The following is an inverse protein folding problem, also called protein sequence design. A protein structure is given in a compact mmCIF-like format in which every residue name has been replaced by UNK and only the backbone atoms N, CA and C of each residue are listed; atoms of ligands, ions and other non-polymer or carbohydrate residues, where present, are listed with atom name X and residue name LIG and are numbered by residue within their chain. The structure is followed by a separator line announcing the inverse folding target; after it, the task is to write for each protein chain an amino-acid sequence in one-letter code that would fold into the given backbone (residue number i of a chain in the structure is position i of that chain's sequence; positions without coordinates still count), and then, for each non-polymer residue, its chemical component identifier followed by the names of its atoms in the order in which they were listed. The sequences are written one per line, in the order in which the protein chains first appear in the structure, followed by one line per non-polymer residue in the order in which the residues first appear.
data_IF_863214443245
#
_entry.id   IF_863214443245
#
_cell.length_a   1.000
_cell.length_b   1.000
_cell.length_c   1.000
_cell.angle_alpha   90.00
_cell.angle_beta   90.00
_cell.angle_gamma   90.00
#
_symmetry.space_group_name_H-M   'P 1'
#
loop_
_entity.id
_entity.type
_entity.pdbx_description
1 polymer ?
#
# COMPACT_ATOMS: atom_id res chain seq x y z
N UNK A 1 -18.28 4.59 2.56
CA UNK A 1 -17.07 4.18 2.85
C UNK A 1 -16.87 3.84 4.02
N UNK A 2 -16.93 2.57 4.65
CA UNK A 2 -16.71 2.05 6.06
C UNK A 2 -15.18 1.29 6.22
N UNK A 3 -14.90 1.74 7.66
CA UNK A 3 -13.43 0.82 8.07
C UNK A 3 -13.46 -0.49 7.78
N UNK A 4 -14.02 -0.88 7.77
CA UNK A 4 -14.12 -2.62 6.96
C UNK A 4 -13.25 -2.36 5.64
N UNK A 5 -14.07 -1.72 4.46
CA UNK A 5 -13.29 -1.34 3.43
C UNK A 5 -12.21 -1.47 3.33
N UNK A 6 -11.53 -0.08 3.96
CA UNK A 6 -9.89 0.27 4.40
C UNK A 6 -9.35 -1.20 4.78
N UNK A 7 -10.15 -2.08 5.72
CA UNK A 7 -9.52 -3.09 6.55
C UNK A 7 -8.95 -4.22 5.41
N UNK A 8 -10.11 -4.40 4.03
CA UNK A 8 -9.81 -5.28 3.42
C UNK A 8 -9.27 -4.72 2.06
N UNK A 9 -9.02 -3.47 1.69
CA UNK A 9 -8.42 -3.38 0.82
C UNK A 9 -6.38 -3.55 1.08
N UNK A 10 -6.10 -2.98 2.48
CA UNK A 10 -5.17 -3.43 3.01
C UNK A 10 -4.75 -5.18 3.05
N UNK A 11 -5.48 -5.82 3.47
CA UNK A 11 -5.50 -7.53 3.68
C UNK A 11 -5.24 -7.87 2.19
N UNK A 12 -5.83 -7.41 1.14
CA UNK A 12 -6.09 -7.77 -0.44
C UNK A 12 -4.69 -7.27 -0.61
N UNK A 13 -3.87 -5.58 -0.35
CA UNK A 13 -2.24 -5.39 -0.67
C UNK A 13 -1.15 -6.42 -0.13
N UNK A 14 -1.55 -6.34 1.22
CA UNK A 14 -0.51 -7.29 2.16
C UNK A 14 -0.38 -8.82 1.74
N UNK A 15 -1.43 -8.94 1.01
CA UNK A 15 -1.27 -10.61 0.39
C UNK A 15 -0.43 -11.06 -0.70
N UNK A 16 -1.00 -9.64 -1.80
CA UNK A 16 -0.35 -9.08 -2.87
C UNK A 16 1.05 -8.96 -3.29
N UNK A 17 1.31 -8.19 -2.23
CA UNK A 17 2.71 -7.78 -1.98
C UNK A 17 4.01 -9.00 -2.35
N UNK A 18 3.88 -10.01 -1.58
CA UNK A 18 4.84 -10.99 -1.33
C UNK A 18 5.33 -11.52 -2.90
N UNK A 19 3.82 -11.71 -3.33
CA UNK A 19 3.70 -12.31 -4.97
C UNK A 19 4.36 -11.60 -5.71
N UNK A 20 4.75 -10.13 -5.68
CA UNK A 20 5.26 -9.33 -6.79
C UNK A 20 6.93 -9.71 -6.80
N UNK A 21 7.63 -10.10 -7.80
CA UNK A 21 9.03 -10.52 -8.03
C UNK A 21 9.65 -9.28 -8.83
N UNK A 22 8.53 -8.57 -9.78
CA UNK A 22 9.19 -7.46 -11.11
C UNK A 22 9.25 -6.26 -10.08
N UNK A 23 9.95 -4.96 -10.77
CA UNK A 23 9.38 -3.76 -10.38
C UNK A 23 8.50 -3.08 -10.93
N UNK A 24 8.08 -3.29 -12.17
CA UNK A 24 6.63 -3.18 -12.86
C UNK A 24 5.81 -3.50 -11.95
N UNK A 25 5.53 -4.93 -11.68
CA UNK A 25 4.33 -5.64 -11.01
C UNK A 25 4.48 -4.44 -9.83
N UNK A 26 5.32 -3.71 -8.78
CA UNK A 26 5.37 -3.39 -7.75
C UNK A 26 4.76 -2.03 -7.50
N UNK A 27 5.66 -1.36 -8.87
CA UNK A 27 4.69 0.00 -9.24
C UNK A 27 3.34 0.17 -9.49
N UNK A 28 3.10 -0.98 -10.18
CA UNK A 28 1.30 -1.05 -10.20
C UNK A 28 0.59 -1.30 -8.94
N UNK A 29 1.24 -2.30 -8.45
CA UNK A 29 0.72 -2.45 -6.74
C UNK A 29 0.88 -1.18 -5.45
N UNK A 30 1.89 -0.53 -5.95
CA UNK A 30 1.79 0.78 -5.58
C UNK A 30 0.47 1.85 -5.91
N UNK A 31 0.39 2.10 -6.87
CA UNK A 31 -0.72 2.78 -7.83
C UNK A 31 -2.02 2.38 -7.33
N UNK A 32 -2.13 1.34 -7.49
CA UNK A 32 -3.33 0.83 -7.04
C UNK A 32 -4.15 0.88 -5.96
N UNK A 33 -3.11 0.88 -5.07
CA UNK A 33 -3.47 0.85 -3.79
C UNK A 33 -3.39 2.01 -2.90
N UNK A 34 -1.76 2.65 -2.95
CA UNK A 34 -1.64 3.56 -2.24
C UNK A 34 -0.86 4.83 -2.81
N UNK A 35 -0.79 4.59 -3.70
CA UNK A 35 -0.01 5.66 -4.90
C UNK A 35 -1.20 6.91 -5.01
N UNK A 36 -0.96 7.96 -6.02
CA UNK A 36 -1.90 8.95 -5.54
C UNK A 36 -3.46 9.25 -6.65
N UNK A 37 -3.48 7.61 -6.64
CA UNK A 37 -5.36 7.10 -7.60
C UNK A 37 -5.00 5.89 -6.86
N UNK A 38 -4.59 5.60 -5.96
CA UNK A 38 -4.64 4.23 -5.27
C UNK A 38 -5.93 4.38 -4.08
N UNK A 39 -6.54 3.19 -4.15
CA UNK A 39 -7.90 2.85 -3.67
C UNK A 39 -7.89 3.36 -2.11
N UNK A 40 -6.16 3.30 -1.75
CA UNK A 40 -6.54 3.31 -0.14
C UNK A 40 -6.83 4.96 -0.20
N UNK A 41 -5.67 5.40 -0.45
CA UNK A 41 -5.32 6.88 -0.83
C UNK A 41 -6.67 7.74 -1.10
N UNK A 42 -7.35 7.32 -1.56
CA UNK A 42 -8.74 7.47 -2.28
C UNK A 42 -9.71 7.64 -0.92
N UNK A 43 -10.06 6.59 -0.60
CA UNK A 43 -10.27 6.14 0.50
C UNK A 43 -10.09 7.30 2.04
N UNK A 44 -8.84 7.15 2.45
CA UNK A 44 -8.42 8.28 3.47
C UNK A 44 -8.94 9.67 3.44
N UNK A 45 -9.05 10.42 1.64
CA UNK A 45 -9.11 11.16 1.25
C UNK A 45 -10.75 12.13 1.52
N UNK A 46 -11.63 10.38 1.39
CA UNK A 46 -13.26 11.07 1.31
C UNK A 46 -13.74 10.70 2.86
N UNK A 47 -12.65 10.23 3.82
CA UNK A 47 -12.83 10.12 5.19
C UNK A 47 -12.78 11.65 5.63
N UNK A 48 -12.76 12.64 5.05
CA UNK A 48 -13.08 14.35 5.15
C UNK A 48 -14.11 14.78 4.98
N UNK A 49 -14.94 14.11 4.80
CA UNK A 49 -16.58 13.88 4.66
C UNK A 49 -17.28 13.48 5.57
N UNK A 50 -16.48 12.47 6.40
CA UNK A 50 -17.59 11.30 7.83
C UNK A 50 -17.76 12.48 8.78
N UNK A 51 -18.79 12.57 9.25
CA UNK A 51 -19.09 13.13 10.67
C UNK A 51 -17.50 12.83 11.73
N UNK A 52 -17.80 14.03 12.89
CA UNK A 52 -16.23 13.83 13.86
C UNK A 52 -16.00 12.91 14.88
N UNK A 53 -16.82 12.11 14.93
CA UNK A 53 -17.15 10.42 16.00
C UNK A 53 -16.42 9.22 14.84
N UNK A 54 -16.87 8.85 13.87
CA UNK A 54 -15.96 8.43 12.71
C UNK A 54 -14.72 8.90 12.61
N UNK A 55 -14.25 9.77 12.14
CA UNK A 55 -13.18 10.37 11.47
C UNK A 55 -11.95 10.27 12.42
N UNK A 56 -11.84 10.08 13.79
CA UNK A 56 -10.67 10.48 14.48
C UNK A 56 -10.34 8.40 14.24
N UNK A 57 -11.21 7.49 14.43
CA UNK A 57 -11.16 5.96 14.65
C UNK A 57 -10.18 5.57 13.30
N UNK A 58 -10.93 6.09 12.24
CA UNK A 58 -10.75 5.99 10.68
C UNK A 58 -9.75 6.24 10.13
N UNK A 59 -9.46 7.47 10.54
CA UNK A 59 -8.21 8.90 10.26
C UNK A 59 -7.24 7.95 10.71
N UNK A 60 -6.83 7.91 12.31
CA UNK A 60 -5.63 7.15 12.55
C UNK A 60 -5.66 5.82 12.04
N UNK A 61 -6.30 5.04 11.90
CA UNK A 61 -5.86 3.79 11.27
C UNK A 61 -5.72 3.43 9.84
N UNK A 62 -6.10 4.59 8.84
CA UNK A 62 -5.87 4.98 7.44
C UNK A 62 -4.62 5.01 7.53
N UNK A 63 -4.07 6.31 8.04
CA UNK A 63 -2.75 6.90 7.97
C UNK A 63 -1.72 5.46 8.82
N UNK A 64 -2.34 4.91 9.60
CA UNK A 64 -1.41 3.53 10.31
C UNK A 64 -0.87 2.61 8.74
N UNK A 65 -2.11 2.58 8.00
CA UNK A 65 -2.01 1.09 7.10
C UNK A 65 -1.47 1.79 5.96
N UNK A 66 -1.41 3.05 5.64
CA UNK A 66 -1.05 3.69 4.77
C UNK A 66 0.25 4.01 5.05
N UNK A 67 1.49 4.04 6.01
CA UNK A 67 2.78 4.29 6.47
C UNK A 67 2.65 2.69 6.40
N UNK A 68 2.69 1.65 7.20
CA UNK A 68 2.89 0.18 7.20
C UNK A 68 2.82 -0.12 5.45
N UNK A 69 1.56 0.28 4.43
CA UNK A 69 2.15 -0.38 3.09
C UNK A 69 2.95 0.38 2.37
N UNK A 70 3.91 1.75 2.64
CA UNK A 70 4.54 2.51 2.14
C UNK A 70 6.10 1.72 2.84
N UNK A 71 5.96 1.29 4.21
CA UNK A 71 7.16 0.53 4.75
C UNK A 71 7.40 -1.27 3.67
N UNK A 72 6.48 -1.88 3.69
CA UNK A 72 6.30 -3.01 2.57
C UNK A 72 7.22 -2.95 1.82
N UNK A 73 6.35 -2.23 0.90
CA UNK A 73 6.22 -1.59 -0.48
C UNK A 73 7.58 -1.05 -0.29
N UNK A 74 8.92 -0.17 0.66
CA UNK A 74 9.82 0.40 0.36
C UNK A 74 10.90 -1.17 0.20
N UNK A 75 10.34 -1.93 1.44
CA UNK A 75 11.10 -3.38 1.25
C UNK A 75 11.42 -3.82 0.45
N UNK A 76 10.26 -4.61 -0.33
CA UNK A 76 10.07 -5.65 -1.53
C UNK A 76 10.62 -4.84 -2.25
N UNK A 77 10.62 -3.33 -2.77
CA UNK A 77 11.64 -2.27 -3.82
C UNK A 77 12.71 -2.97 -3.43
N UNK A 78 13.56 -2.89 -2.22
CA UNK A 78 14.42 -3.18 -2.19
C UNK A 78 15.10 -4.41 -2.32
N UNK A 79 14.07 -5.48 -2.04
CA UNK A 79 14.38 -6.50 -2.14
C UNK A 79 14.67 -7.05 -3.97
N UNK A 80 13.42 -6.65 -4.48
CA UNK A 80 13.38 -6.89 -6.07
C UNK A 80 14.83 -6.08 -6.52
N UNK A 81 15.33 -4.89 -6.44
CA UNK A 81 16.61 -4.41 -6.77
C UNK A 81 17.48 -5.05 -6.18
N UNK A 82 17.81 -5.34 -4.75
CA UNK A 82 18.75 -6.08 -4.69
C UNK A 82 18.84 -7.86 -5.68
N UNK A 83 18.10 -8.25 -5.75
CA UNK A 83 18.05 -9.72 -6.67
C UNK A 83 18.25 -8.97 -7.97
N UNK A 84 17.91 -7.89 -8.28
CA UNK A 84 18.19 -7.25 -9.87
C UNK A 84 19.91 -7.17 -10.15
N UNK A 85 19.99 -6.90 -9.01
CA UNK A 85 21.68 -6.54 -8.85
C UNK A 85 22.75 -7.54 -9.27
N UNK A 86 22.45 -8.52 -7.49
CA UNK A 86 22.92 -9.89 -8.01
C UNK A 86 23.04 -10.76 -8.98
N UNK A 87 21.85 -10.73 -9.52
CA UNK A 87 21.78 -11.38 -10.88
C UNK A 87 22.95 -10.84 -12.25
N UNK A 88 23.14 -9.79 -12.01
CA UNK A 88 23.70 -8.86 -12.79
C UNK A 88 25.44 -8.72 -12.39
N UNK A 89 25.53 -9.28 -11.33
CA UNK A 89 27.18 -9.33 -10.58
C UNK A 89 27.39 -10.81 -10.96
N UNK A 90 26.85 -12.01 -10.88
CA UNK A 90 26.91 -13.65 -11.46
C UNK A 90 27.18 -13.76 -12.90
N UNK A 91 26.93 -12.57 -13.84
CA UNK A 91 27.18 -12.63 -15.22
C UNK A 91 28.42 -11.92 -15.75
#
# INVERSE_FOLDING_TARGET
MSLQELERLYAEAKNALPEITEAAALENWENKFIGRKGAITLLVRSVGQLPKEDRSAFGQRANQIKSEMESAYAQRADLIRQRELAKSLEE
#
